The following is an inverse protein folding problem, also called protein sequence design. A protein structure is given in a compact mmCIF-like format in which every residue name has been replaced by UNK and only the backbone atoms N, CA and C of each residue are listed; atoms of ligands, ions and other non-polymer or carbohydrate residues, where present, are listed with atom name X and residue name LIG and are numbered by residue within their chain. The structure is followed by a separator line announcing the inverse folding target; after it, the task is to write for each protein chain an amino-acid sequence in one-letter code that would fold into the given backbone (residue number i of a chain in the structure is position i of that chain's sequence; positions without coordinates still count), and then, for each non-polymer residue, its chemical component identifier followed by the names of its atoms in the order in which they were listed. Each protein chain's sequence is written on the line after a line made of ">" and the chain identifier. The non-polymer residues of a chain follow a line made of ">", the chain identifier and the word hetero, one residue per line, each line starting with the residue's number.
data_IF_362900692548
#
_entry.id   IF_362900692548
#
_cell.length_a   1.000
_cell.length_b   1.000
_cell.length_c   1.000
_cell.angle_alpha   90.00
_cell.angle_beta   90.00
_cell.angle_gamma   90.00
#
_symmetry.space_group_name_H-M   'P 1'
#
loop_
_entity.id
_entity.type
_entity.pdbx_description
1 polymer ?
#
# COMPACT_ATOMS: atom_id res chain seq x y z
N UNK A 1 -52.97 -38.36 -47.52
CA UNK A 1 -52.20 -39.33 -46.38
C UNK A 1 -51.15 -37.82 -45.59
N UNK A 2 -51.25 -38.16 -44.82
CA UNK A 2 -50.25 -37.56 -43.84
C UNK A 2 -48.50 -37.89 -43.25
N UNK A 3 -47.89 -36.94 -43.64
CA UNK A 3 -46.78 -36.91 -43.05
C UNK A 3 -45.84 -35.88 -44.11
N UNK A 4 -45.24 -34.62 -43.25
CA UNK A 4 -44.66 -34.76 -41.75
C UNK A 4 -43.41 -34.65 -41.84
N UNK A 5 -42.29 -33.28 -42.06
CA UNK A 5 -40.98 -33.39 -41.33
C UNK A 5 -40.66 -32.12 -41.45
N UNK A 6 -40.58 -30.97 -40.41
CA UNK A 6 -39.66 -29.86 -40.37
C UNK A 6 -38.74 -30.45 -39.93
N UNK A 7 -37.44 -29.55 -40.53
CA UNK A 7 -36.33 -30.19 -40.31
C UNK A 7 -35.66 -28.63 -40.40
N UNK A 8 -35.52 -28.06 -38.47
CA UNK A 8 -34.72 -26.86 -38.40
C UNK A 8 -33.39 -27.18 -38.56
N UNK A 9 -32.88 -26.31 -39.34
CA UNK A 9 -31.16 -26.56 -39.21
C UNK A 9 -30.72 -25.79 -37.83
N UNK A 10 -30.38 -26.50 -37.17
CA UNK A 10 -29.50 -25.74 -35.59
C UNK A 10 -28.29 -25.29 -36.36
N UNK A 11 -28.08 -24.10 -36.02
CA UNK A 11 -27.24 -22.88 -36.33
C UNK A 11 -26.28 -23.92 -35.23
N UNK A 12 -25.20 -23.86 -35.64
CA UNK A 12 -23.63 -24.46 -34.76
C UNK A 12 -23.48 -23.10 -34.19
N UNK A 13 -24.15 -23.46 -33.07
CA UNK A 13 -23.62 -22.13 -32.15
C UNK A 13 -22.31 -22.66 -31.34
N UNK A 14 -21.18 -22.21 -31.88
CA UNK A 14 -19.68 -22.40 -31.47
C UNK A 14 -19.66 -22.04 -29.98
N UNK A 15 -19.70 -23.10 -28.90
CA UNK A 15 -19.73 -22.76 -27.34
C UNK A 15 -18.08 -23.03 -27.30
N UNK A 16 -18.03 -21.26 -27.40
CA UNK A 16 -16.97 -21.26 -26.53
C UNK A 16 -16.67 -21.15 -24.96
N UNK A 17 -16.71 -22.32 -24.67
CA UNK A 17 -16.66 -22.99 -22.99
C UNK A 17 -15.25 -21.79 -22.84
N UNK A 18 -15.97 -20.96 -22.20
CA UNK A 18 -14.85 -20.02 -20.77
C UNK A 18 -14.62 -21.22 -19.90
N UNK A 19 -13.40 -21.79 -20.04
CA UNK A 19 -12.41 -22.81 -19.05
C UNK A 19 -12.41 -21.59 -17.88
N UNK A 20 -13.74 -21.07 -17.27
CA UNK A 20 -13.89 -20.50 -15.82
C UNK A 20 -13.32 -22.02 -15.24
N UNK A 21 -11.61 -22.02 -15.23
CA UNK A 21 -10.40 -22.51 -14.52
C UNK A 21 -10.93 -22.05 -12.86
N UNK A 22 -11.59 -23.44 -12.09
CA UNK A 22 -12.13 -22.78 -11.04
C UNK A 22 -10.71 -22.90 -9.94
N UNK A 23 -9.79 -20.84 -9.74
CA UNK A 23 -8.99 -20.46 -9.45
C UNK A 23 -9.49 -20.81 -7.94
N UNK A 24 -9.47 -21.68 -7.63
CA UNK A 24 -9.27 -21.56 -6.01
C UNK A 24 -8.20 -20.63 -5.61
N UNK A 25 -8.08 -19.29 -4.77
CA UNK A 25 -7.14 -18.41 -4.55
C UNK A 25 -5.58 -19.46 -4.08
N UNK A 26 -4.85 -19.45 -4.63
CA UNK A 26 -3.57 -20.25 -4.48
C UNK A 26 -2.99 -19.59 -3.03
N UNK A 27 -2.83 -20.30 -2.36
CA UNK A 27 -1.99 -19.65 -0.82
C UNK A 27 -0.90 -19.37 -1.00
N UNK A 28 -0.76 -18.31 -0.77
CA UNK A 28 -0.05 -17.03 -0.63
C UNK A 28 0.61 -16.35 0.72
N UNK A 29 1.83 -16.82 1.25
CA UNK A 29 2.10 -16.05 2.60
C UNK A 29 2.39 -14.53 1.87
N UNK A 30 2.23 -13.35 2.83
CA UNK A 30 2.46 -12.15 1.86
C UNK A 30 3.07 -11.54 3.57
N UNK A 31 4.52 -11.09 3.39
CA UNK A 31 5.12 -10.82 4.29
C UNK A 31 5.47 -9.14 4.10
N UNK A 32 5.61 -8.11 4.83
CA UNK A 32 5.95 -6.69 4.40
C UNK A 32 6.69 -5.75 5.95
N UNK A 33 7.66 -5.52 6.04
CA UNK A 33 8.77 -5.09 6.62
C UNK A 33 8.81 -3.96 6.36
N UNK A 34 9.36 -2.57 7.03
CA UNK A 34 10.10 -1.10 6.72
C UNK A 34 11.42 -1.99 7.04
N UNK A 35 12.37 -1.22 5.61
CA UNK A 35 13.75 -1.54 6.11
C UNK A 35 14.08 -0.13 5.37
N UNK A 36 15.64 0.26 6.21
CA UNK A 36 16.39 1.75 6.29
C UNK A 36 15.52 2.81 6.62
N UNK A 37 14.92 3.25 7.74
CA UNK A 37 14.53 3.95 8.77
C UNK A 37 15.38 5.60 8.71
N UNK A 38 15.72 6.25 7.40
CA UNK A 38 16.22 7.27 7.96
C UNK A 38 14.81 8.31 9.14
N UNK A 39 15.42 9.24 10.05
CA UNK A 39 14.77 10.32 10.57
C UNK A 39 15.96 11.55 10.52
N UNK A 40 15.68 12.39 9.47
CA UNK A 40 16.42 13.43 9.91
C UNK A 40 15.37 14.50 10.52
N UNK A 41 15.85 15.18 11.54
CA UNK A 41 15.14 16.22 12.45
C UNK A 41 15.68 17.61 12.96
N UNK A 42 15.12 18.53 11.88
CA UNK A 42 15.90 19.82 12.61
C UNK A 42 15.19 19.98 13.48
N UNK A 43 16.11 19.83 14.85
CA UNK A 43 15.55 20.17 16.20
C UNK A 43 15.21 21.71 16.87
N UNK A 44 15.52 22.67 15.51
CA UNK A 44 15.26 24.06 16.00
C UNK A 44 14.25 24.43 15.26
N UNK A 45 13.34 23.84 14.51
CA UNK A 45 12.96 24.14 13.42
C UNK A 45 11.32 22.77 13.54
N UNK A 46 11.51 22.15 14.14
CA UNK A 46 10.17 21.40 14.24
C UNK A 46 10.03 20.27 13.31
N UNK A 47 10.72 20.35 11.65
CA UNK A 47 11.14 19.92 10.67
C UNK A 47 11.43 18.53 10.47
N UNK A 48 10.47 17.85 10.22
CA UNK A 48 10.58 16.02 10.45
C UNK A 48 10.99 15.41 8.76
N UNK A 49 11.51 14.94 8.28
CA UNK A 49 12.00 13.69 7.33
C UNK A 49 12.24 12.52 8.13
N UNK A 50 11.12 11.84 7.41
CA UNK A 50 10.89 10.09 7.64
C UNK A 50 11.29 9.73 6.35
N UNK A 51 12.60 8.91 6.21
CA UNK A 51 12.87 8.00 4.96
C UNK A 51 12.36 6.86 4.74
N UNK A 52 11.48 6.05 4.35
CA UNK A 52 10.75 4.87 4.33
C UNK A 52 10.86 3.33 3.26
N UNK A 53 11.15 2.89 3.16
CA UNK A 53 11.83 1.47 2.04
C UNK A 53 10.85 0.70 2.57
N UNK A 54 9.90 -0.17 1.59
CA UNK A 54 9.41 -1.60 2.35
C UNK A 54 10.10 -2.45 1.17
N UNK A 55 10.12 -3.24 2.55
CA UNK A 55 10.67 -4.93 1.56
C UNK A 55 9.18 -5.49 1.69
N UNK A 56 9.19 -6.56 0.97
CA UNK A 56 7.70 -7.12 0.36
C UNK A 56 8.58 -8.89 0.68
N UNK A 57 8.15 -9.95 1.41
CA UNK A 57 8.30 -10.89 1.16
C UNK A 57 6.81 -11.45 0.39
N UNK A 58 7.36 -12.46 -0.83
CA UNK A 58 6.32 -13.43 -0.88
C UNK A 58 6.32 -14.91 -1.17
N UNK A 59 5.65 -15.60 -0.20
CA UNK A 59 6.27 -17.26 -0.13
C UNK A 59 4.63 -17.97 -1.07
N UNK A 60 5.19 -18.92 -1.75
CA UNK A 60 4.14 -19.78 -2.40
C UNK A 60 4.03 -20.89 -1.24
N UNK A 61 2.87 -20.90 -0.49
CA UNK A 61 2.49 -22.19 -0.07
C UNK A 61 2.29 -23.05 -0.87
N UNK A 62 1.77 -22.95 -2.09
CA UNK A 62 1.37 -24.06 -3.44
C UNK A 62 2.11 -24.53 -4.01
N UNK A 63 2.61 -26.30 -4.39
CA UNK A 63 3.15 -26.81 -5.38
C UNK A 63 3.18 -25.94 -7.01
N UNK A 64 1.73 -25.39 -7.16
CA UNK A 64 1.51 -24.83 -8.13
C UNK A 64 1.69 -23.32 -8.04
N UNK A 65 2.75 -22.78 -9.63
CA UNK A 65 2.98 -22.00 -10.10
C UNK A 65 1.84 -21.06 -10.14
N UNK A 66 1.61 -19.71 -9.10
CA UNK A 66 0.94 -18.90 -9.15
C UNK A 66 1.03 -17.39 -10.93
N UNK A 67 2.26 -18.06 -11.44
CA UNK A 67 1.77 -17.24 -12.68
C UNK A 67 2.95 -15.75 -12.63
N UNK A 68 2.23 -15.42 -13.08
CA UNK A 68 3.09 -13.42 -13.28
C UNK A 68 1.93 -12.90 -11.84
N UNK A 69 2.62 -11.76 -11.30
CA UNK A 69 1.78 -11.09 -10.33
C UNK A 69 1.80 -9.69 -10.51
N UNK A 70 0.80 -8.90 -9.72
CA UNK A 70 0.90 -7.96 -9.35
C UNK A 70 0.81 -7.36 -7.70
N UNK A 71 1.56 -6.43 -7.37
CA UNK A 71 1.90 -6.22 -6.37
C UNK A 71 1.72 -4.58 -6.02
N UNK A 72 0.31 -4.13 -5.43
CA UNK A 72 0.53 -2.94 -5.30
C UNK A 72 0.88 -2.83 -3.78
N UNK A 73 1.27 -1.33 -3.51
CA UNK A 73 2.60 -0.91 -2.61
C UNK A 73 1.48 -0.01 -2.04
N UNK A 74 1.12 0.40 -0.52
CA UNK A 74 0.59 1.44 -0.50
C UNK A 74 0.77 1.89 0.74
N UNK A 75 1.48 3.32 1.44
CA UNK A 75 2.08 4.02 2.17
C UNK A 75 1.05 4.99 2.53
N UNK A 76 0.82 4.78 3.75
CA UNK A 76 -0.41 5.85 4.29
C UNK A 76 0.41 6.40 5.04
N UNK A 77 -0.02 7.99 5.48
CA UNK A 77 0.52 9.00 6.16
C UNK A 77 -0.64 9.86 7.43
N UNK A 78 -0.66 10.47 7.99
CA UNK A 78 -1.05 11.20 8.52
C UNK A 78 -1.07 12.76 8.81
N UNK A 79 -2.10 12.74 8.17
CA UNK A 79 -1.69 14.44 7.62
C UNK A 79 -1.89 15.36 9.20
N UNK A 80 -0.96 15.73 9.55
CA UNK A 80 -0.88 16.71 10.74
C UNK A 80 -2.03 17.72 10.74
N UNK A 81 -2.58 18.63 10.06
CA UNK A 81 -3.07 19.65 9.83
C UNK A 81 -4.54 19.29 10.06
N UNK A 82 -4.97 18.09 9.51
CA UNK A 82 -6.36 17.51 9.60
C UNK A 82 -6.46 16.51 10.47
N UNK A 83 -5.95 15.78 11.04
CA UNK A 83 -5.45 14.56 11.57
C UNK A 83 -6.02 13.52 10.59
N UNK A 84 -6.26 13.61 9.58
CA UNK A 84 -7.02 12.43 9.03
C UNK A 84 -5.72 11.32 8.34
N UNK A 85 -6.15 9.83 8.28
CA UNK A 85 -5.45 9.15 7.21
C UNK A 85 -5.63 9.33 5.87
N UNK A 86 -4.34 9.85 4.77
CA UNK A 86 -4.32 9.43 3.74
C UNK A 86 -3.53 8.39 3.40
N UNK A 87 -3.82 8.12 1.93
CA UNK A 87 -2.73 7.45 1.07
C UNK A 87 -1.57 8.63 0.46
N UNK A 88 -0.21 8.18 1.25
CA UNK A 88 0.55 9.43 -0.03
C UNK A 88 1.08 8.67 -0.91
N UNK A 89 1.41 7.45 -1.38
CA UNK A 89 2.16 6.64 -2.20
C UNK A 89 1.33 5.27 -2.38
N UNK A 90 1.21 5.20 -4.42
CA UNK A 90 0.82 3.59 -4.66
C UNK A 90 1.39 3.23 -5.33
N UNK A 91 2.12 2.30 -5.51
CA UNK A 91 3.07 1.69 -6.10
C UNK A 91 2.61 0.57 -6.65
N UNK A 92 2.68 0.14 -8.27
CA UNK A 92 2.50 -1.55 -8.35
C UNK A 92 4.07 -1.91 -9.23
N UNK A 93 4.35 -2.77 -8.71
CA UNK A 93 5.45 -3.95 -8.83
C UNK A 93 4.82 -5.22 -9.38
N UNK A 94 5.21 -5.11 -10.66
CA UNK A 94 5.31 -6.41 -11.01
C UNK A 94 6.49 -7.41 -10.91
N UNK A 95 6.19 -8.79 -10.35
CA UNK A 95 7.02 -10.05 -10.27
C UNK A 95 6.03 -11.27 -10.59
N UNK A 96 6.95 -12.50 -10.79
CA UNK A 96 6.34 -14.03 -11.24
C UNK A 96 7.11 -14.11 -10.19
N UNK A 97 6.46 -15.36 -9.48
CA UNK A 97 7.01 -16.25 -8.48
C UNK A 97 6.78 -17.77 -8.65
N UNK A 98 7.69 -18.16 -9.23
CA UNK A 98 7.29 -20.03 -9.99
C UNK A 98 7.21 -21.32 -8.84
N UNK A 99 8.51 -20.81 -7.97
CA UNK A 99 8.47 -21.77 -6.60
C UNK A 99 9.26 -21.05 -4.76
N UNK A 100 8.77 -21.02 -4.16
CA UNK A 100 9.76 -20.65 -2.92
C UNK A 100 9.21 -19.17 -2.50
N UNK A 101 10.23 -18.66 -2.33
CA UNK A 101 9.66 -16.68 -1.56
C UNK A 101 10.48 -15.81 -2.67
N UNK A 102 9.87 -14.64 -2.81
CA UNK A 102 10.59 -13.93 -3.76
C UNK A 102 10.57 -12.33 -2.75
N UNK A 103 12.05 -11.52 -2.75
CA UNK A 103 11.93 -10.33 -2.06
C UNK A 103 11.75 -9.42 -3.18
N UNK A 104 10.95 -8.04 -2.85
CA UNK A 104 10.74 -7.04 -3.76
C UNK A 104 11.09 -6.00 -2.87
N UNK A 105 11.65 -5.08 -2.90
CA UNK A 105 11.75 -3.72 -2.16
C UNK A 105 11.39 -2.55 -3.35
N UNK A 106 10.64 -1.30 -2.66
CA UNK A 106 10.32 -0.23 -2.77
C UNK A 106 11.30 0.79 -3.13
N UNK A 107 11.63 1.45 -3.87
CA UNK A 107 11.96 2.52 -3.42
C UNK A 107 11.88 3.29 -2.32
N UNK A 108 12.91 4.51 -1.79
CA UNK A 108 12.65 5.14 -0.42
C UNK A 108 11.86 6.15 -1.02
N UNK A 109 10.41 6.38 0.08
CA UNK A 109 9.90 7.27 0.04
C UNK A 109 9.88 8.18 1.22
N UNK A 110 9.82 9.72 0.74
CA UNK A 110 9.82 10.22 2.07
C UNK A 110 8.91 11.29 2.54
N UNK A 111 8.49 10.85 4.04
CA UNK A 111 7.42 11.79 4.62
C UNK A 111 7.61 13.49 5.12
N UNK A 112 7.47 14.20 4.49
CA UNK A 112 7.86 15.15 5.28
C UNK A 112 6.87 15.71 6.21
N UNK A 113 6.99 16.47 7.22
CA UNK A 113 6.51 17.12 8.37
C UNK A 113 6.65 17.93 8.92
N UNK A 114 6.13 18.91 9.49
CA UNK A 114 6.39 19.86 10.50
C UNK A 114 5.64 19.95 11.45
N UNK A 115 6.19 19.60 12.98
CA UNK A 115 5.75 19.67 14.20
C UNK A 115 5.22 21.28 14.57
N UNK A 116 4.02 21.10 15.72
CA UNK A 116 3.64 22.41 16.42
C UNK A 116 4.90 22.81 16.58
N UNK A 117 5.30 23.84 16.53
CA UNK A 117 6.08 24.55 17.60
C UNK A 117 6.19 26.10 18.09
N UNK A 118 7.24 26.81 18.33
CA UNK A 118 7.44 28.04 18.85
C UNK A 118 8.25 28.53 18.27
N UNK A 119 8.74 29.31 17.21
CA UNK A 119 9.73 30.59 16.84
C UNK A 119 9.47 31.57 17.66
N UNK A 120 11.16 31.92 17.98
CA UNK A 120 11.59 33.42 18.72
C UNK A 120 11.04 33.59 20.24
N UNK A 121 11.59 32.75 21.15
CA UNK A 121 11.73 32.65 22.53
C UNK A 121 13.32 32.41 22.50
N UNK A 122 13.87 34.20 23.05
CA UNK A 122 14.75 34.28 23.54
C UNK A 122 15.02 35.20 25.01
N UNK A 123 15.42 35.11 25.82
CA UNK A 123 15.57 36.06 26.78
C UNK A 123 16.25 37.19 26.52
N UNK A 124 15.58 38.48 26.18
CA UNK A 124 16.93 39.83 26.33
C UNK A 124 18.01 39.98 27.15
N UNK A 125 18.79 40.56 27.20
CA UNK A 125 20.25 40.48 27.71
C UNK A 125 19.80 40.69 29.47
N UNK A 126 18.98 41.27 30.03
CA UNK A 126 18.51 41.84 31.43
C UNK A 126 17.28 40.89 31.50
N UNK A 127 17.20 39.68 31.35
CA UNK A 127 15.83 38.94 31.75
C UNK A 127 14.78 39.11 31.55
N UNK A 128 14.23 40.08 30.49
CA UNK A 128 13.02 39.94 29.72
C UNK A 128 12.42 39.68 29.08
N UNK A 129 11.81 38.78 28.67
CA UNK A 129 11.25 37.53 27.72
C UNK A 129 11.23 38.84 25.76
N UNK A 130 11.46 38.38 25.46
CA UNK A 130 11.52 38.77 24.25
C UNK A 130 9.70 38.36 23.57
N UNK A 131 8.84 39.64 23.11
CA UNK A 131 7.83 39.59 23.17
C UNK A 131 6.84 38.89 21.56
N UNK A 132 7.90 37.84 21.14
CA UNK A 132 7.69 37.97 19.33
C UNK A 132 8.26 36.64 19.44
N UNK A 133 7.15 35.70 20.29
CA UNK A 133 7.05 34.68 19.92
C UNK A 133 5.76 33.45 18.77
N UNK A 134 6.16 33.42 17.57
CA UNK A 134 5.59 33.03 16.42
C UNK A 134 5.06 31.36 16.89
N UNK A 135 3.54 31.15 16.93
CA UNK A 135 2.94 29.89 16.46
C UNK A 135 3.40 29.70 15.51
N UNK A 136 3.72 28.45 14.88
CA UNK A 136 3.96 27.29 13.26
C UNK A 136 2.89 26.22 14.26
N UNK A 137 1.97 26.59 13.15
CA UNK A 137 1.19 25.77 13.18
C UNK A 137 1.93 23.98 12.46
N UNK A 138 1.13 22.70 13.22
CA UNK A 138 1.29 21.72 12.34
C UNK A 138 1.59 21.35 11.09
N UNK A 139 2.31 20.80 10.15
CA UNK A 139 1.73 20.73 8.79
C UNK A 139 2.79 19.59 8.24
N UNK A 140 2.00 18.71 6.73
CA UNK A 140 2.76 17.94 6.34
C UNK A 140 2.11 16.80 6.67
N UNK A 141 3.10 15.69 6.30
CA UNK A 141 2.25 14.74 6.49
C UNK A 141 3.24 13.17 7.11
N UNK A 142 3.13 13.02 8.28
CA UNK A 142 3.93 11.54 8.97
C UNK A 142 3.19 10.23 8.67
N UNK A 143 4.42 9.27 8.51
CA UNK A 143 5.02 8.10 7.93
C UNK A 143 3.26 7.15 9.00
N UNK A 144 2.50 6.73 8.80
CA UNK A 144 1.59 6.11 9.87
C UNK A 144 1.30 4.37 9.45
N UNK A 145 2.01 4.19 7.92
CA UNK A 145 1.53 2.52 7.70
C UNK A 145 1.94 2.45 6.54
N UNK A 146 1.60 0.93 6.14
CA UNK A 146 1.61 0.19 4.65
C UNK A 146 1.01 -0.35 4.83
N UNK A 147 0.64 -0.67 2.82
CA UNK A 147 -0.64 -1.89 2.95
C UNK A 147 -0.17 -2.79 1.52
N UNK A 148 0.29 -4.18 1.65
CA UNK A 148 0.14 -4.70 0.68
C UNK A 148 -0.67 -5.43 -0.34
N UNK A 149 -1.31 -5.94 -1.33
CA UNK A 149 -2.65 -5.92 -2.21
C UNK A 149 -1.45 -6.93 -3.41
N UNK A 150 -1.76 -8.50 -3.33
CA UNK A 150 -0.89 -9.18 -4.63
C UNK A 150 -2.16 -9.56 -5.22
N UNK A 151 -2.34 -9.19 -6.86
CA UNK A 151 -3.25 -9.85 -7.80
C UNK A 151 -2.28 -10.56 -8.46
N UNK A 152 -3.18 -12.39 -8.66
CA UNK A 152 -2.90 -13.18 -9.73
C UNK A 152 -3.09 -12.34 -11.30
N UNK A 153 -2.55 -13.42 -12.28
CA UNK A 153 -3.22 -13.39 -13.38
C UNK A 153 -3.87 -12.60 -14.12
N UNK A 154 -5.13 -12.92 -12.72
CA UNK A 154 -6.81 -12.68 -13.54
C UNK A 154 -6.74 -11.33 -12.90
N UNK A 155 -6.05 -10.47 -12.44
CA UNK A 155 -6.18 -9.65 -11.72
C UNK A 155 -7.49 -9.81 -10.41
N UNK A 156 -7.28 -10.90 -9.84
CA UNK A 156 -7.94 -11.58 -8.51
C UNK A 156 -6.85 -10.95 -7.34
N UNK A 157 -7.61 -10.88 -6.39
CA UNK A 157 -6.67 -10.68 -5.14
C UNK A 157 -6.32 -11.91 -4.50
N UNK A 158 -4.97 -11.98 -4.29
CA UNK A 158 -4.93 -13.86 -3.96
C UNK A 158 -3.77 -13.53 -2.49
N UNK A 159 -3.55 -12.37 -2.27
CA UNK A 159 -3.24 -11.94 -0.49
C UNK A 159 -3.03 -10.62 -0.29
N UNK A 160 -3.15 -9.76 0.90
CA UNK A 160 -3.06 -9.24 1.34
C UNK A 160 -1.84 -9.11 2.64
N UNK A 161 -1.49 -7.77 2.83
CA UNK A 161 -1.14 -7.85 3.95
C UNK A 161 -0.73 -5.93 4.63
N UNK A 162 -0.99 -6.25 5.75
CA UNK A 162 -1.09 -4.33 5.93
C UNK A 162 -0.12 -4.40 7.71
N UNK A 163 0.41 -3.31 7.57
CA UNK A 163 1.48 -2.94 9.10
C UNK A 163 0.16 -2.87 10.01
N UNK A 164 0.68 -3.32 11.27
CA UNK A 164 -0.39 -3.19 12.52
C UNK A 164 -1.07 -2.03 13.18
N UNK A 165 -0.24 -0.89 12.36
CA UNK A 165 -1.20 0.19 12.82
C UNK A 165 -2.42 0.44 11.94
N UNK A 166 -2.56 -0.39 10.79
CA UNK A 166 -3.52 -0.64 10.02
C UNK A 166 -4.45 -1.43 10.07
N UNK A 167 -5.28 -1.99 10.04
CA UNK A 167 -6.47 -2.81 9.79
C UNK A 167 -6.98 -2.86 8.45
N UNK A 168 -7.88 -3.78 7.58
CA UNK A 168 -8.29 -3.58 6.45
C UNK A 168 -9.31 -2.49 7.01
N UNK A 169 -9.28 -1.37 5.96
CA UNK A 169 -10.83 -0.54 6.00
C UNK A 169 -12.04 -1.39 5.02
N UNK A 170 -11.50 -2.17 4.75
CA UNK A 170 -12.82 -2.99 4.39
C UNK A 170 -13.46 -4.00 5.15
N UNK A 171 -13.13 -4.49 6.29
CA UNK A 171 -12.58 -5.28 7.59
C UNK A 171 -13.21 -4.75 8.93
N UNK A 172 -13.43 -2.93 8.76
CA UNK A 172 -14.00 -2.44 10.34
C UNK A 172 -15.54 -1.63 10.15
N UNK A 173 -16.31 -2.40 8.91
CA UNK A 173 -17.74 -2.38 9.20
C UNK A 173 -18.53 -3.00 10.12
#
# INVERSE_FOLDING_TARGET
>A
MIRGLLSAAVAGCCVCQSVLADLAPLPLKVEGRIVGTGLDTDGKKGKQVQEKKLRIELTSLSPKDPGPLQVTCIFYARDLKTDKMVVEKELNLATALSKGSVTLETPIEDFKSNQQHYEGGGTKPNGKPKKNVKKVEASGREYAGWGIRVYGPSHVLIGKAYSAAYLDPEESK
#
